data_IF_456290493190
#
_entry.id   IF_456290493190
#
_cell.length_a   1.000
_cell.length_b   1.000
_cell.length_c   1.000
_cell.angle_alpha   90.00
_cell.angle_beta   90.00
_cell.angle_gamma   90.00
#
_symmetry.space_group_name_H-M   'P 1'
#
loop_
_entity.id
_entity.type
_entity.pdbx_description
1 polymer ?
#
# COMPACT_ATOMS: atom_id res chain seq x y z
N UNK A 1 27.40 70.30 59.05
CA UNK A 1 28.53 70.94 58.06
C UNK A 1 29.58 69.56 58.05
N UNK A 2 30.61 69.41 59.33
CA UNK A 2 31.34 68.52 59.58
C UNK A 2 30.97 67.42 59.31
N UNK A 3 29.83 66.51 60.13
CA UNK A 3 29.41 65.64 59.65
C UNK A 3 29.16 64.74 58.76
N UNK A 4 28.79 65.75 57.74
CA UNK A 4 28.32 64.98 56.99
C UNK A 4 29.36 65.35 55.15
N UNK A 5 30.70 65.70 55.52
CA UNK A 5 31.88 65.71 55.22
C UNK A 5 32.50 64.60 55.65
N UNK A 6 32.19 63.58 56.85
CA UNK A 6 32.85 62.73 57.76
C UNK A 6 32.32 61.32 57.30
N UNK A 7 30.91 61.90 57.18
CA UNK A 7 30.02 60.58 56.70
C UNK A 7 30.15 60.16 55.11
N UNK A 8 30.63 61.38 54.12
CA UNK A 8 31.04 61.11 52.58
C UNK A 8 32.06 60.58 52.80
N UNK A 9 33.13 61.06 53.62
CA UNK A 9 34.87 60.51 53.07
C UNK A 9 34.65 58.90 53.41
N UNK A 10 34.06 58.40 54.80
CA UNK A 10 34.10 57.21 55.16
C UNK A 10 33.16 56.29 53.97
N UNK A 11 32.28 56.78 53.32
CA UNK A 11 31.44 56.01 52.21
C UNK A 11 32.52 56.30 50.74
N UNK A 12 33.22 57.04 50.43
CA UNK A 12 34.05 57.14 49.33
C UNK A 12 35.08 55.70 49.97
N UNK A 13 35.67 55.87 51.16
CA UNK A 13 36.64 54.90 51.49
C UNK A 13 36.04 53.24 51.53
N UNK A 14 34.45 53.14 52.30
CA UNK A 14 33.93 52.07 51.76
C UNK A 14 33.44 51.66 50.70
N UNK A 15 33.55 52.48 49.42
CA UNK A 15 33.59 52.14 47.78
C UNK A 15 34.63 51.59 47.44
N UNK A 16 35.92 52.55 47.90
CA UNK A 16 37.07 52.14 47.40
C UNK A 16 37.63 50.66 47.66
N UNK A 17 37.21 50.30 48.67
CA UNK A 17 37.24 49.07 50.01
C UNK A 17 36.25 48.05 49.01
N UNK A 18 34.98 48.45 48.69
CA UNK A 18 34.14 47.43 47.77
C UNK A 18 35.18 47.10 46.40
N UNK A 19 34.96 48.29 45.74
CA UNK A 19 35.74 48.13 44.69
C UNK A 19 37.01 47.45 45.02
N UNK A 20 38.03 47.14 45.12
CA UNK A 20 39.08 46.65 45.06
C UNK A 20 38.64 45.22 45.61
N UNK A 21 38.15 45.17 46.39
CA UNK A 21 37.36 43.57 46.99
C UNK A 21 36.56 42.89 45.98
N UNK A 22 35.73 43.81 44.94
CA UNK A 22 35.41 43.29 43.85
C UNK A 22 36.01 42.73 42.82
N UNK A 23 37.21 43.75 42.51
CA UNK A 23 38.28 43.27 41.54
C UNK A 23 38.60 42.08 42.00
N UNK A 24 39.05 41.70 43.25
CA UNK A 24 39.95 40.75 44.24
C UNK A 24 39.21 39.44 43.82
N UNK A 25 37.41 39.63 43.66
CA UNK A 25 36.93 38.81 43.44
C UNK A 25 36.74 38.39 42.07
N UNK A 26 36.71 39.32 41.27
CA UNK A 26 36.84 38.96 39.84
C UNK A 26 37.87 38.23 39.43
N UNK A 27 39.26 38.59 40.15
CA UNK A 27 40.33 38.13 39.71
C UNK A 27 40.86 36.46 40.05
N UNK A 28 39.95 36.28 41.56
CA UNK A 28 40.02 34.47 42.18
C UNK A 28 38.78 34.17 40.94
N UNK A 29 38.10 34.38 40.39
CA UNK A 29 37.26 33.41 39.70
C UNK A 29 37.59 33.48 38.31
N UNK A 30 38.68 34.18 37.63
CA UNK A 30 39.20 34.01 36.48
C UNK A 30 40.33 33.06 36.18
N UNK A 31 41.22 32.88 38.04
CA UNK A 31 42.00 32.45 37.96
C UNK A 31 42.04 30.95 38.86
N UNK A 32 40.73 31.33 39.17
CA UNK A 32 40.33 29.84 40.04
C UNK A 32 39.82 28.43 39.02
N UNK A 33 41.35 27.53 39.20
CA UNK A 33 40.72 26.72 37.94
C UNK A 33 39.36 25.89 38.67
N UNK A 34 38.29 25.34 37.53
CA UNK A 34 37.42 24.05 37.63
C UNK A 34 37.46 22.99 38.99
N UNK A 35 36.54 23.21 39.91
CA UNK A 35 36.37 22.01 40.79
C UNK A 35 36.85 20.96 40.14
N UNK A 36 37.90 19.58 40.37
CA UNK A 36 38.50 18.78 40.01
C UNK A 36 36.96 17.67 40.29
N UNK A 37 36.20 17.83 41.48
CA UNK A 37 35.00 17.30 41.31
C UNK A 37 34.23 17.63 40.34
N UNK A 38 33.49 18.62 40.02
CA UNK A 38 32.74 19.28 38.82
C UNK A 38 33.11 18.58 37.58
N UNK A 39 34.69 18.38 37.16
CA UNK A 39 35.07 18.28 36.11
C UNK A 39 35.07 16.76 35.60
N UNK A 40 35.14 15.78 36.44
CA UNK A 40 34.77 14.44 36.82
C UNK A 40 33.42 14.04 37.16
N UNK A 41 32.54 14.76 37.57
CA UNK A 41 31.09 14.32 37.51
C UNK A 41 30.34 14.87 35.89
N UNK A 42 31.01 15.98 35.34
CA UNK A 42 30.97 15.96 34.03
C UNK A 42 31.43 15.05 32.78
N UNK A 43 32.54 14.62 33.00
CA UNK A 43 33.32 13.33 32.04
C UNK A 43 31.86 12.42 32.24
N UNK A 44 31.86 11.94 33.39
CA UNK A 44 31.04 10.94 33.69
C UNK A 44 29.16 10.85 33.22
N UNK A 45 29.12 12.22 33.08
CA UNK A 45 27.69 12.66 32.35
C UNK A 45 27.85 12.39 31.08
N UNK A 46 28.83 12.81 30.53
CA UNK A 46 29.30 12.91 29.14
C UNK A 46 29.37 11.24 28.67
N UNK A 47 30.25 10.78 29.28
CA UNK A 47 30.08 8.85 28.86
C UNK A 47 28.95 8.36 29.09
N UNK A 48 27.59 9.19 30.19
CA UNK A 48 26.37 8.41 30.11
C UNK A 48 25.79 8.80 28.98
N UNK A 49 25.77 10.42 28.70
CA UNK A 49 25.23 10.71 27.59
C UNK A 49 25.35 9.89 26.12
N UNK A 50 26.70 9.58 26.20
CA UNK A 50 27.20 8.80 24.38
C UNK A 50 26.58 7.52 24.39
N UNK A 51 26.74 6.85 25.89
CA UNK A 51 25.83 5.54 25.49
C UNK A 51 24.89 5.76 25.47
N UNK A 52 23.79 6.68 26.01
CA UNK A 52 22.56 6.74 25.74
C UNK A 52 22.27 7.38 23.91
N UNK A 53 23.17 8.12 23.83
CA UNK A 53 22.77 8.09 22.21
C UNK A 53 22.93 7.42 21.35
N UNK A 54 24.06 6.14 21.55
CA UNK A 54 24.24 5.15 20.72
C UNK A 54 23.35 4.20 20.48
N UNK A 55 22.65 4.24 22.29
CA UNK A 55 21.60 3.13 22.47
C UNK A 55 20.24 3.41 21.95
N UNK A 56 20.02 4.81 21.86
CA UNK A 56 19.00 5.44 21.21
C UNK A 56 19.29 5.23 19.30
N UNK A 57 20.49 5.30 18.87
CA UNK A 57 20.89 5.31 17.50
C UNK A 57 20.33 3.66 17.23
N UNK A 58 21.41 3.05 17.79
CA UNK A 58 20.89 1.40 17.78
C UNK A 58 18.92 1.14 17.80
N UNK A 59 18.58 1.61 18.76
CA UNK A 59 16.89 1.40 18.84
C UNK A 59 16.20 1.96 17.72
N UNK A 60 16.78 3.30 17.28
CA UNK A 60 16.18 3.88 15.86
C UNK A 60 16.35 3.32 14.42
N UNK A 61 17.68 2.83 14.45
CA UNK A 61 17.92 1.57 13.63
C UNK A 61 17.09 0.33 13.67
N UNK A 62 16.87 -0.30 14.88
CA UNK A 62 16.09 -1.43 14.79
C UNK A 62 14.46 -0.98 14.74
N UNK A 63 13.79 -0.31 15.19
CA UNK A 63 12.75 0.42 15.07
C UNK A 63 12.47 0.67 13.08
N UNK A 64 13.57 0.76 12.36
CA UNK A 64 13.61 1.38 10.97
C UNK A 64 13.37 0.57 10.32
N UNK A 65 14.50 -1.16 10.68
CA UNK A 65 14.10 -2.25 10.19
C UNK A 65 12.66 -2.95 10.33
N UNK A 66 12.57 -3.05 11.34
CA UNK A 66 11.21 -3.76 11.88
C UNK A 66 9.62 -2.71 10.84
N UNK A 67 10.31 -1.63 10.83
CA UNK A 67 9.05 -0.91 9.59
C UNK A 67 9.34 -1.23 8.43
N UNK A 68 10.55 -1.40 7.98
CA UNK A 68 10.62 -2.14 6.52
C UNK A 68 10.07 -3.26 6.75
N UNK A 69 9.96 -4.33 7.47
CA UNK A 69 9.44 -5.71 7.34
C UNK A 69 8.21 -5.72 7.39
N UNK A 70 7.44 -4.59 8.09
CA UNK A 70 6.35 -5.05 8.27
C UNK A 70 5.80 -4.33 6.51
N UNK A 71 6.42 -3.50 6.34
CA UNK A 71 5.88 -2.87 5.32
C UNK A 71 6.14 -3.82 3.73
N UNK A 72 7.18 -4.33 4.03
CA UNK A 72 7.34 -5.36 2.96
C UNK A 72 6.30 -6.28 2.62
N UNK A 73 5.73 -7.09 4.66
CA UNK A 73 4.47 -8.02 4.33
C UNK A 73 3.22 -7.37 4.01
N UNK A 74 2.85 -6.02 4.47
CA UNK A 74 1.78 -5.81 3.96
C UNK A 74 1.98 -5.76 2.46
N UNK A 75 2.84 -5.00 1.75
CA UNK A 75 2.81 -5.03 -0.06
C UNK A 75 2.26 -6.63 -0.46
N UNK A 76 3.20 -7.35 0.30
CA UNK A 76 2.97 -9.03 -0.20
C UNK A 76 1.64 -9.47 0.05
N UNK A 77 1.27 -9.20 1.18
CA UNK A 77 -0.25 -9.37 1.47
C UNK A 77 -1.36 -8.64 0.72
N UNK A 78 -1.05 -7.76 0.57
CA UNK A 78 -1.55 -6.55 -0.78
C UNK A 78 -1.78 -7.57 -2.32
N UNK A 79 -0.57 -8.29 -2.66
CA UNK A 79 -0.49 -9.22 -3.68
C UNK A 79 -0.99 -10.49 -3.52
N UNK A 80 -1.23 -11.30 -2.56
CA UNK A 80 -2.14 -12.19 -2.23
C UNK A 80 -3.57 -12.20 -2.73
N UNK A 81 -3.69 -10.81 -2.28
CA UNK A 81 -5.27 -10.72 -2.09
C UNK A 81 -5.57 -10.58 -3.66
N UNK A 82 -4.70 -9.53 -4.29
CA UNK A 82 -5.09 -9.42 -5.87
C UNK A 82 -5.51 -10.72 -6.35
N UNK A 83 -3.69 -11.66 -6.08
CA UNK A 83 -4.29 -13.01 -7.26
C UNK A 83 -5.68 -13.67 -6.60
N UNK A 84 -5.82 -13.62 -5.42
CA UNK A 84 -6.73 -14.49 -4.93
C UNK A 84 -8.26 -13.92 -5.64
N UNK A 85 -8.41 -12.77 -5.64
CA UNK A 85 -9.54 -11.81 -6.15
C UNK A 85 -9.47 -12.50 -7.99
N UNK A 86 -8.66 -12.40 -8.52
CA UNK A 86 -8.38 -12.79 -9.70
C UNK A 86 -8.48 -14.49 -10.13
N UNK A 87 -8.06 -15.19 -9.16
CA UNK A 87 -8.40 -16.42 -8.98
C UNK A 87 -9.79 -16.99 -8.81
N UNK A 88 -10.39 -16.40 -8.36
CA UNK A 88 -12.70 -16.55 -8.17
C UNK A 88 -12.85 -15.95 -9.16
N UNK A 89 -12.26 -14.90 -10.02
CA UNK A 89 -12.99 -14.46 -10.97
C UNK A 89 -12.93 -15.28 -12.01
N UNK A 90 -11.52 -16.27 -12.70
CA UNK A 90 -11.25 -17.39 -13.38
C UNK A 90 -12.17 -18.31 -12.98
N UNK A 91 -12.39 -18.51 -11.79
CA UNK A 91 -12.98 -19.93 -11.43
C UNK A 91 -14.33 -19.45 -11.90
N UNK A 92 -15.16 -18.40 -11.34
CA UNK A 92 -16.42 -18.05 -11.98
C UNK A 92 -16.39 -18.10 -13.73
N UNK A 93 -15.46 -17.31 -14.37
CA UNK A 93 -15.43 -17.32 -15.79
C UNK A 93 -15.69 -19.11 -15.88
N UNK A 94 -14.69 -19.89 -15.59
CA UNK A 94 -14.68 -21.35 -16.06
C UNK A 94 -16.01 -21.97 -15.51
N UNK A 95 -16.46 -21.35 -14.75
CA UNK A 95 -18.18 -22.15 -14.65
C UNK A 95 -18.95 -21.88 -15.72
N UNK A 96 -19.47 -20.53 -16.28
CA UNK A 96 -19.96 -20.10 -17.40
C UNK A 96 -19.47 -20.89 -18.32
N UNK A 97 -18.47 -20.76 -18.62
CA UNK A 97 -17.33 -21.47 -20.08
C UNK A 97 -18.23 -22.90 -19.98
N UNK A 98 -18.04 -23.68 -18.62
CA UNK A 98 -18.76 -25.19 -18.90
C UNK A 98 -20.52 -25.31 -19.13
N UNK A 99 -21.25 -24.25 -18.19
CA UNK A 99 -22.61 -24.25 -18.26
C UNK A 99 -22.83 -24.06 -20.17
N UNK A 100 -21.95 -23.08 -20.74
CA UNK A 100 -22.04 -22.55 -21.84
C UNK A 100 -21.72 -23.71 -23.28
N UNK A 101 -20.81 -24.48 -22.93
CA UNK A 101 -20.63 -25.48 -23.42
C UNK A 101 -21.45 -26.95 -23.20
N UNK A 102 -22.08 -27.36 -21.87
CA UNK A 102 -23.17 -28.16 -21.59
C UNK A 102 -24.05 -27.82 -22.28
N UNK A 103 -25.00 -26.37 -22.62
CA UNK A 103 -26.20 -25.93 -23.24
C UNK A 103 -25.94 -25.79 -24.87
N UNK A 104 -24.88 -25.97 -25.47
CA UNK A 104 -24.05 -25.70 -27.11
C UNK A 104 -24.29 -27.15 -27.40
N UNK A 105 -23.94 -28.39 -26.59
CA UNK A 105 -24.07 -29.58 -26.63
C UNK A 105 -25.59 -30.19 -26.34
N UNK A 106 -26.22 -30.01 -25.35
CA UNK A 106 -27.83 -30.07 -25.72
C UNK A 106 -28.16 -29.34 -26.90
N UNK A 107 -28.04 -28.08 -27.38
CA UNK A 107 -28.65 -27.34 -28.87
C UNK A 107 -28.48 -28.69 -29.72
N UNK A 108 -27.06 -28.61 -30.08
CA UNK A 108 -26.23 -29.82 -31.00
C UNK A 108 -27.56 -30.79 -30.91
N UNK A 109 -27.85 -31.53 -29.82
CA UNK A 109 -28.04 -32.87 -29.88
C UNK A 109 -29.63 -32.72 -30.06
N UNK A 110 -30.44 -31.67 -29.92
CA UNK A 110 -31.78 -31.52 -30.25
C UNK A 110 -31.64 -31.10 -31.61
N UNK A 111 -30.83 -30.33 -32.27
CA UNK A 111 -30.83 -30.14 -34.14
C UNK A 111 -30.56 -31.41 -34.65
N UNK A 112 -29.70 -32.18 -33.72
CA UNK A 112 -29.90 -33.85 -34.69
C UNK A 112 -30.82 -34.63 -34.75
N UNK A 113 -31.25 -34.49 -33.06
CA UNK A 113 -32.50 -35.69 -33.88
C UNK A 113 -33.85 -34.95 -34.28
N UNK A 114 -33.90 -33.24 -34.16
CA UNK A 114 -34.94 -32.80 -35.13
C UNK A 114 -34.48 -32.69 -36.46
N UNK A 115 -33.68 -33.02 -37.13
CA UNK A 115 -33.13 -33.23 -38.21
C UNK A 115 -33.69 -34.70 -38.72
N UNK A 116 -33.14 -35.44 -37.70
CA UNK A 116 -33.42 -37.42 -38.04
C UNK A 116 -35.11 -37.21 -38.21
N UNK A 117 -35.94 -36.62 -37.31
CA UNK A 117 -37.19 -36.69 -37.58
C UNK A 117 -37.83 -36.03 -38.50
N UNK A 118 -37.27 -34.50 -39.69
CA UNK A 118 -37.48 -34.12 -40.44
C UNK A 118 -37.24 -35.28 -41.65
N UNK A 119 -35.96 -35.44 -41.69
CA UNK A 119 -35.64 -36.43 -42.85
C UNK A 119 -36.70 -37.81 -42.87
N UNK A 120 -36.91 -38.33 -41.63
CA UNK A 120 -38.01 -39.88 -42.01
C UNK A 120 -39.29 -38.67 -41.75
N UNK A 121 -40.01 -37.47 -41.97
CA UNK A 121 -41.63 -37.08 -41.77
C UNK A 121 -41.51 -36.91 -43.34
N UNK A 122 -39.95 -36.35 -44.47
CA UNK A 122 -40.06 -36.21 -45.58
C UNK A 122 -39.84 -37.11 -46.41
N UNK A 123 -39.02 -38.74 -46.21
CA UNK A 123 -39.06 -39.97 -46.20
C UNK A 123 -40.32 -40.61 -46.53
N UNK A 124 -41.44 -40.58 -45.57
CA UNK A 124 -42.96 -40.68 -45.37
C UNK A 124 -44.35 -39.81 -46.13
N UNK A 125 -43.50 -39.01 -46.64
CA UNK A 125 -44.05 -37.96 -47.21
C UNK A 125 -45.23 -37.16 -46.44
N UNK A 126 -45.13 -37.04 -45.25
CA UNK A 126 -45.89 -36.19 -44.09
C UNK A 126 -45.10 -35.44 -43.77
N UNK A 127 -45.88 -33.83 -44.57
CA UNK A 127 -45.52 -32.89 -44.07
C UNK A 127 -45.82 -32.72 -42.36
N UNK A 128 -45.09 -32.44 -41.72
CA UNK A 128 -45.42 -32.29 -39.80
C UNK A 128 -44.99 -30.93 -39.44
N UNK A 129 -45.91 -29.84 -39.38
CA UNK A 129 -46.07 -28.45 -38.89
C UNK A 129 -45.19 -28.73 -37.55
N UNK A 130 -45.39 -29.68 -36.61
CA UNK A 130 -44.95 -29.38 -35.11
C UNK A 130 -43.28 -29.94 -35.60
N UNK A 131 -43.07 -30.93 -36.34
CA UNK A 131 -41.53 -31.02 -36.60
C UNK A 131 -40.55 -30.04 -36.92
N UNK A 132 -41.25 -28.81 -37.64
CA UNK A 132 -40.60 -27.82 -38.42
C UNK A 132 -40.49 -26.93 -36.91
N UNK A 133 -41.63 -26.82 -36.24
CA UNK A 133 -41.51 -25.80 -35.18
C UNK A 133 -40.32 -26.27 -34.22
N UNK A 134 -40.55 -27.64 -33.95
CA UNK A 134 -39.22 -28.21 -32.99
C UNK A 134 -37.71 -27.91 -33.35
N UNK A 135 -37.87 -27.66 -35.03
CA UNK A 135 -36.55 -27.69 -35.65
C UNK A 135 -35.95 -26.30 -35.48
N UNK A 136 -36.88 -25.30 -35.88
CA UNK A 136 -37.34 -23.99 -35.24
C UNK A 136 -36.45 -23.57 -34.16
N UNK A 137 -37.28 -24.00 -32.81
CA UNK A 137 -36.71 -24.06 -32.01
C UNK A 137 -35.08 -24.17 -31.37
N UNK A 138 -34.81 -25.30 -31.93
CA UNK A 138 -33.32 -25.93 -31.73
C UNK A 138 -32.47 -25.01 -32.08
N UNK A 139 -32.63 -24.74 -33.73
CA UNK A 139 -32.46 -23.15 -34.56
C UNK A 139 -31.95 -22.38 -33.47
N UNK A 140 -33.29 -21.41 -33.50
CA UNK A 140 -33.55 -20.21 -32.15
C UNK A 140 -32.39 -20.63 -30.96
N UNK A 141 -32.33 -22.09 -29.95
CA UNK A 141 -31.35 -22.34 -29.12
C UNK A 141 -30.34 -22.16 -29.53
N UNK A 142 -29.69 -23.02 -30.72
CA UNK A 142 -28.58 -22.91 -31.44
C UNK A 142 -27.55 -21.38 -31.50
N UNK A 143 -28.41 -20.69 -31.85
CA UNK A 143 -27.66 -18.86 -32.14
C UNK A 143 -27.71 -18.14 -30.92
N UNK A 144 -29.04 -18.59 -30.12
CA UNK A 144 -28.82 -17.85 -28.45
C UNK A 144 -27.52 -18.62 -28.00
N UNK A 145 -27.22 -19.98 -28.22
CA UNK A 145 -26.13 -20.19 -27.70
C UNK A 145 -24.64 -19.68 -28.07
N UNK A 146 -24.66 -20.09 -29.73
CA UNK A 146 -23.34 -19.38 -30.25
C UNK A 146 -23.46 -18.05 -29.98
N UNK A 147 -24.29 -16.78 -29.55
CA UNK A 147 -24.44 -15.63 -29.01
C UNK A 147 -23.86 -15.69 -27.49
N UNK A 148 -24.02 -16.55 -26.83
CA UNK A 148 -23.89 -16.18 -25.44
C UNK A 148 -22.29 -16.67 -25.28
N UNK A 149 -22.09 -17.38 -26.29
CA UNK A 149 -20.66 -17.91 -26.04
C UNK A 149 -20.01 -17.16 -26.64
N UNK A 150 -20.05 -16.41 -27.78
CA UNK A 150 -19.28 -14.99 -28.36
C UNK A 150 -19.85 -13.99 -27.87
N UNK A 151 -20.19 -13.76 -26.82
CA UNK A 151 -20.39 -12.54 -25.59
C UNK A 151 -19.47 -12.98 -24.56
N UNK A 152 -19.41 -14.24 -23.86
CA UNK A 152 -18.47 -14.85 -23.23
C UNK A 152 -17.26 -14.67 -23.28
N UNK A 153 -16.47 -14.67 -24.53
CA UNK A 153 -15.58 -14.90 -25.61
C UNK A 153 -14.99 -13.18 -25.41
N UNK A 154 -15.79 -12.32 -25.85
CA UNK A 154 -15.48 -11.08 -25.94
C UNK A 154 -15.21 -10.27 -24.59
N UNK A 155 -16.20 -10.73 -23.72
CA UNK A 155 -16.21 -10.31 -22.38
C UNK A 155 -14.22 -10.30 -21.73
N UNK A 156 -14.58 -11.60 -21.85
CA UNK A 156 -13.00 -12.60 -21.35
C UNK A 156 -11.99 -11.83 -22.20
N UNK A 157 -11.82 -11.63 -23.22
CA UNK A 157 -10.92 -10.80 -23.60
C UNK A 157 -10.81 -9.32 -23.32
N UNK A 158 -11.62 -8.51 -23.27
CA UNK A 158 -12.25 -7.58 -22.60
C UNK A 158 -11.38 -7.00 -21.51
N UNK A 159 -11.68 -8.36 -20.15
CA UNK A 159 -11.17 -8.28 -19.43
C UNK A 159 -9.50 -9.24 -18.83
N UNK A 160 -9.45 -9.19 -20.24
CA UNK A 160 -7.75 -8.97 -20.26
C UNK A 160 -6.97 -8.14 -20.68
N UNK A 161 -7.71 -7.20 -21.63
CA UNK A 161 -6.93 -6.38 -22.46
C UNK A 161 -6.74 -4.95 -21.26
N UNK A 162 -8.06 -4.97 -20.65
CA UNK A 162 -8.22 -3.64 -19.90
C UNK A 162 -7.17 -3.52 -18.96
N UNK A 163 -6.62 -4.20 -18.32
CA UNK A 163 -5.90 -3.86 -17.30
C UNK A 163 -4.15 -3.85 -18.02
N UNK A 164 -4.36 -4.26 -19.31
CA UNK A 164 -3.07 -4.20 -20.07
C UNK A 164 -3.07 -2.70 -20.56
N UNK A 165 -3.95 -1.78 -20.90
CA UNK A 165 -4.27 -0.92 -21.76
C UNK A 165 -4.07 0.15 -20.30
N UNK A 166 -4.86 -0.29 -19.29
CA UNK A 166 -4.30 0.68 -17.97
C UNK A 166 -3.19 0.58 -17.23
N UNK A 167 -2.36 -0.13 -17.42
CA UNK A 167 -0.79 -0.29 -17.14
C UNK A 167 -0.15 0.66 -18.21
N UNK A 168 -0.39 0.39 -19.90
CA UNK A 168 0.26 1.25 -20.93
C UNK A 168 0.39 2.74 -20.83
N UNK A 169 -1.50 3.08 -20.42
CA UNK A 169 -1.38 4.49 -19.81
C UNK A 169 -0.99 5.15 -18.72
N UNK A 170 -0.51 4.25 -17.55
CA UNK A 170 0.14 4.38 -16.16
C UNK A 170 1.93 4.85 -16.57
N UNK A 171 2.25 4.02 -17.58
CA UNK A 171 3.65 3.98 -18.09
C UNK A 171 4.18 4.90 -18.96
N UNK A 172 3.05 5.83 -19.42
CA UNK A 172 3.05 6.85 -20.61
C UNK A 172 3.09 7.84 -19.56
N UNK A 173 2.63 8.15 -18.84
CA UNK A 173 2.24 9.28 -17.85
C UNK A 173 3.48 9.18 -16.72
N UNK A 174 4.17 8.05 -16.73
CA UNK A 174 5.38 8.16 -15.77
C UNK A 174 6.61 8.71 -16.81
N UNK A 175 7.04 9.07 -17.97
CA UNK A 175 7.88 9.07 -18.40
C UNK A 175 8.08 10.59 -18.91
N UNK A 176 6.81 11.27 -18.48
CA UNK A 176 6.23 12.81 -18.67
C UNK A 176 6.75 13.56 -17.41
N UNK A 177 7.25 13.28 -15.99
CA UNK A 177 7.76 13.48 -14.95
C UNK A 177 9.24 13.62 -14.99
#
# INVERSE_FOLDING_TARGET
>A
MSQIEELHGRITAAMERIGVGVSAMAEREITAAPDPMLAQALEEEQLANAQLQERLRLLKARHADELAALRADLDNAAEVQTLRAELAAQGDAMRRLDTDVQRLRAANDQLRQSNAALRAANESGVGEPELINQAMQAELEGLRAARATDVAEIGAVLAKLEPLLAGSAAARQGEEV
#
